data_IF_783066529542
#
_entry.id   IF_783066529542
#
_cell.length_a   1.000
_cell.length_b   1.000
_cell.length_c   1.000
_cell.angle_alpha   90.00
_cell.angle_beta   90.00
_cell.angle_gamma   90.00
#
_symmetry.space_group_name_H-M   'P 1'
#
loop_
_entity.id
_entity.type
_entity.pdbx_description
1 polymer ?
#
# COMPACT_ATOMS: atom_id res chain seq x y z
N UNK A 1 5.71 6.47 16.33
CA UNK A 1 5.36 7.50 15.41
C UNK A 1 5.88 7.44 13.86
N UNK A 2 4.39 7.59 13.60
CA UNK A 2 4.55 6.87 11.43
C UNK A 2 5.19 7.99 10.87
N UNK A 3 6.43 7.92 10.76
CA UNK A 3 6.53 8.80 9.92
C UNK A 3 7.29 7.83 8.35
N UNK A 4 6.40 7.91 7.95
CA UNK A 4 6.80 7.01 6.00
C UNK A 4 5.93 8.08 5.49
N UNK A 5 6.00 8.44 4.17
CA UNK A 5 5.89 9.37 3.12
C UNK A 5 4.24 9.23 2.28
N UNK A 6 3.36 8.53 3.12
CA UNK A 6 1.79 8.37 3.13
C UNK A 6 0.81 8.58 3.95
N UNK A 7 1.61 8.89 5.78
CA UNK A 7 0.87 8.70 6.84
C UNK A 7 -0.50 9.62 6.83
N UNK A 8 -1.00 10.13 5.76
CA UNK A 8 -2.34 10.85 6.05
C UNK A 8 -3.50 9.60 5.19
N UNK A 9 -4.44 9.02 6.46
CA UNK A 9 -5.23 8.55 6.11
C UNK A 9 -6.30 8.64 5.19
N UNK A 10 -6.32 10.13 4.65
CA UNK A 10 -7.31 10.84 3.70
C UNK A 10 -6.32 10.68 2.81
N UNK A 11 -5.31 10.35 2.05
CA UNK A 11 -4.27 9.72 0.77
C UNK A 11 -4.92 8.08 0.54
N UNK A 12 -5.20 7.56 1.76
CA UNK A 12 -5.54 5.91 0.95
C UNK A 12 -6.52 6.21 0.12
N UNK A 13 -6.29 5.76 -1.36
CA UNK A 13 -6.99 5.73 -1.88
C UNK A 13 -7.71 3.96 -1.84
N UNK A 14 -9.24 3.79 -1.96
CA UNK A 14 -9.61 2.02 -2.03
C UNK A 14 -9.49 1.99 -3.64
N UNK A 15 -9.71 0.50 -4.06
CA UNK A 15 -9.60 0.07 -4.75
C UNK A 15 -10.33 0.94 -6.08
N UNK A 16 -11.74 1.10 -5.97
CA UNK A 16 -12.42 1.75 -7.08
C UNK A 16 -11.66 3.31 -7.58
N UNK A 17 -11.25 4.09 -6.51
CA UNK A 17 -10.54 5.30 -6.44
C UNK A 17 -9.02 5.18 -7.41
N UNK A 18 -8.46 3.97 -6.69
CA UNK A 18 -7.21 3.67 -8.01
C UNK A 18 -7.33 3.21 -8.72
N UNK A 19 -8.49 2.56 -8.94
CA UNK A 19 -8.95 2.70 -10.93
C UNK A 19 -9.15 3.67 -11.66
N UNK A 20 -10.26 4.51 -10.87
CA UNK A 20 -10.15 5.84 -11.64
C UNK A 20 -9.02 6.64 -11.58
N UNK A 21 -8.05 6.59 -10.58
CA UNK A 21 -6.91 7.51 -11.10
C UNK A 21 -5.75 6.48 -12.02
N UNK A 22 -6.18 4.96 -12.39
CA UNK A 22 -5.83 4.46 -13.43
C UNK A 22 -6.38 5.16 -14.59
N UNK A 23 -7.70 5.29 -14.59
CA UNK A 23 -8.25 5.59 -16.02
C UNK A 23 -7.71 6.93 -16.48
N UNK A 24 -7.75 8.01 -15.47
CA UNK A 24 -6.92 9.66 -15.69
C UNK A 24 -5.54 9.82 -16.02
N UNK A 25 -4.97 8.67 -15.97
CA UNK A 25 -3.64 8.25 -16.64
C UNK A 25 -3.51 7.87 -17.84
N UNK A 26 -4.51 6.80 -18.08
CA UNK A 26 -4.51 6.58 -19.35
C UNK A 26 -5.39 7.37 -20.46
N UNK A 27 -6.10 8.27 -19.85
CA UNK A 27 -6.47 9.64 -20.64
C UNK A 27 -5.19 10.52 -21.09
N UNK A 28 -4.44 10.72 -20.22
CA UNK A 28 -3.19 11.45 -19.83
C UNK A 28 -1.80 10.73 -21.00
N UNK A 29 -2.49 9.89 -21.96
CA UNK A 29 -1.54 8.73 -22.51
C UNK A 29 -0.14 8.48 -22.03
N UNK A 30 -0.62 8.20 -20.52
CA UNK A 30 0.57 7.54 -19.50
C UNK A 30 0.58 5.92 -19.59
N UNK A 31 -0.29 5.73 -19.74
CA UNK A 31 -0.31 3.97 -19.68
C UNK A 31 -1.54 3.50 -20.55
N UNK A 32 -1.47 2.42 -20.82
CA UNK A 32 -2.28 2.10 -21.73
C UNK A 32 -3.77 1.36 -21.12
N UNK A 33 -4.51 1.27 -21.92
CA UNK A 33 -6.20 0.94 -20.93
C UNK A 33 -5.89 -0.43 -21.14
N UNK A 34 -5.59 -1.60 -21.70
CA UNK A 34 -5.09 -2.84 -21.60
C UNK A 34 -4.09 -3.00 -20.23
N UNK A 35 -3.37 -2.22 -19.46
CA UNK A 35 -2.44 -2.35 -18.48
C UNK A 35 -3.40 -1.91 -17.32
N UNK A 36 -4.67 -1.78 -17.47
CA UNK A 36 -5.20 -1.55 -16.37
C UNK A 36 -6.35 -2.78 -15.68
N UNK A 37 -5.38 -3.01 -14.32
CA UNK A 37 -5.65 -4.26 -13.85
C UNK A 37 -7.19 -4.07 -13.28
N UNK A 38 -7.96 -5.73 -13.24
CA UNK A 38 -9.35 -5.30 -12.54
C UNK A 38 -9.46 -4.76 -11.22
N UNK A 39 -11.09 -4.11 -11.09
CA UNK A 39 -10.78 -3.61 -9.53
C UNK A 39 -10.24 -4.82 -8.21
N UNK A 40 -10.75 -6.21 -8.70
CA UNK A 40 -10.35 -7.37 -7.86
C UNK A 40 -8.86 -8.02 -7.63
N UNK A 41 -8.29 -7.82 -8.75
CA UNK A 41 -6.39 -7.35 -8.86
C UNK A 41 -6.34 -6.42 -7.60
N UNK A 42 -6.69 -5.01 -7.89
CA UNK A 42 -6.37 -3.81 -7.05
C UNK A 42 -6.81 -4.18 -5.66
N UNK A 43 -7.49 -4.69 -5.49
CA UNK A 43 -8.14 -5.07 -4.47
C UNK A 43 -7.14 -6.36 -3.43
N UNK A 44 -6.61 -7.04 -3.74
CA UNK A 44 -5.67 -8.13 -3.76
C UNK A 44 -4.32 -7.82 -3.51
N UNK A 45 -3.91 -6.49 -4.31
CA UNK A 45 -2.43 -5.83 -4.56
C UNK A 45 -2.57 -5.42 -3.10
N UNK A 46 -3.48 -4.39 -3.17
CA UNK A 46 -3.70 -3.36 -1.81
C UNK A 46 -3.61 -4.45 -0.53
N UNK A 47 -4.48 -5.53 -0.33
CA UNK A 47 -4.21 -6.45 0.63
C UNK A 47 -2.85 -7.23 1.38
N UNK A 48 -2.62 -7.45 -0.13
CA UNK A 48 -1.67 -7.97 -0.02
C UNK A 48 -0.41 -7.25 0.79
N UNK A 49 0.15 -5.95 0.21
CA UNK A 49 0.68 -5.11 0.48
C UNK A 49 0.20 -4.73 1.99
N UNK A 50 -0.91 -4.67 2.14
CA UNK A 50 -1.23 -4.10 3.89
C UNK A 50 -0.86 -5.34 5.06
N UNK A 51 -0.70 -6.81 4.30
CA UNK A 51 -0.19 -7.69 5.25
C UNK A 51 1.35 -8.04 5.47
N UNK A 52 1.71 -7.79 4.29
CA UNK A 52 3.27 -7.71 4.28
C UNK A 52 3.53 -6.17 5.37
N UNK A 53 3.07 -5.42 4.96
CA UNK A 53 3.60 -4.31 5.81
C UNK A 53 3.45 -4.45 7.25
N UNK A 54 2.25 -4.95 7.95
CA UNK A 54 1.52 -5.51 8.94
C UNK A 54 2.90 -6.40 9.47
N UNK A 55 3.60 -7.29 8.75
CA UNK A 55 4.42 -8.46 9.05
C UNK A 55 5.75 -7.85 9.33
N UNK A 56 6.07 -7.43 8.77
CA UNK A 56 7.68 -6.58 8.62
C UNK A 56 7.47 -5.16 9.81
N UNK A 57 6.42 -4.62 10.09
CA UNK A 57 6.22 -4.16 11.80
C UNK A 57 6.41 -4.77 12.61
N UNK A 58 5.44 -5.79 12.62
CA UNK A 58 5.56 -6.97 13.67
C UNK A 58 6.74 -7.56 13.66
N UNK A 59 7.73 -7.73 12.96
CA UNK A 59 8.88 -8.04 13.30
C UNK A 59 9.83 -7.47 13.95
N UNK A 60 9.56 -6.11 13.18
CA UNK A 60 10.58 -4.70 13.98
C UNK A 60 10.09 -4.74 15.17
N UNK A 61 8.90 -4.25 15.36
CA UNK A 61 8.69 -4.31 17.12
C UNK A 61 9.34 -5.72 17.87
N UNK A 62 9.24 -6.72 17.12
CA UNK A 62 9.90 -8.00 18.27
C UNK A 62 11.23 -7.88 18.90
N UNK A 63 11.91 -7.52 17.54
CA UNK A 63 13.56 -7.39 17.68
C UNK A 63 14.24 -5.86 18.52
N UNK A 64 13.36 -4.71 18.55
CA UNK A 64 13.48 -4.13 19.10
C UNK A 64 12.95 -4.51 20.60
N UNK A 65 12.18 -5.13 21.52
CA UNK A 65 11.91 -5.45 22.23
C UNK A 65 13.08 -6.54 22.90
N UNK A 66 13.70 -7.49 22.12
CA UNK A 66 14.36 -8.65 21.91
C UNK A 66 15.58 -7.89 22.95
N UNK A 67 16.08 -6.65 21.98
CA UNK A 67 17.41 -5.84 22.69
C UNK A 67 17.16 -4.88 23.57
N UNK A 68 15.77 -5.14 24.18
CA UNK A 68 15.63 -3.67 24.93
C UNK A 68 15.99 -5.19 26.55
N UNK A 69 15.35 -5.96 26.47
CA UNK A 69 15.69 -7.37 27.85
C UNK A 69 17.02 -7.71 28.06
N UNK A 70 18.18 -7.57 26.89
CA UNK A 70 19.50 -8.27 27.33
C UNK A 70 20.54 -7.10 27.66
N UNK A 71 19.86 -5.84 27.56
CA UNK A 71 20.62 -4.76 28.15
C UNK A 71 20.79 -3.94 29.17
#
# INVERSE_FOLDING_TARGET
>A
MFYTGTSNPRQKLNAQQMHKEFLKRVELGKIEENDIPKITTITNWISTFSHKWKEAMTLRTLEENMDSENS
#
